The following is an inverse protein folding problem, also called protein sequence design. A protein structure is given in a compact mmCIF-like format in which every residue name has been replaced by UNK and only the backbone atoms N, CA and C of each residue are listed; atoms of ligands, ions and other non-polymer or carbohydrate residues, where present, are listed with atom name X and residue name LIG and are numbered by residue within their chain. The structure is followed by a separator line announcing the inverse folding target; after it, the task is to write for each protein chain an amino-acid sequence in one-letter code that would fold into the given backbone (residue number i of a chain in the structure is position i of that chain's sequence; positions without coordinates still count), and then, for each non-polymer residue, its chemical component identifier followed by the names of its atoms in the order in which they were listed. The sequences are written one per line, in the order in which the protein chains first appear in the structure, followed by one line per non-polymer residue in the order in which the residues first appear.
data_IF_509348393596
#
_entry.id   IF_509348393596
#
_cell.length_a   1.000
_cell.length_b   1.000
_cell.length_c   1.000
_cell.angle_alpha   90.00
_cell.angle_beta   90.00
_cell.angle_gamma   90.00
#
_symmetry.space_group_name_H-M   'P 1'
#
loop_
_entity.id
_entity.type
_entity.pdbx_description
1 polymer ?
#
# COMPACT_ATOMS: atom_id res chain seq x y z
N UNK A 1 6.42 -12.82 -23.11
CA UNK A 1 6.55 -12.60 -21.88
C UNK A 1 5.35 -11.80 -21.26
N UNK A 2 4.64 -12.30 -20.19
CA UNK A 2 3.61 -11.83 -19.29
C UNK A 2 4.54 -10.67 -18.32
N UNK A 3 3.89 -8.84 -19.22
CA UNK A 3 4.28 -7.94 -18.83
C UNK A 3 3.29 -7.29 -17.81
N UNK A 4 3.67 -8.26 -16.60
CA UNK A 4 2.86 -8.22 -15.16
C UNK A 4 3.47 -8.22 -14.25
N UNK A 5 3.91 -7.65 -12.99
CA UNK A 5 4.00 -7.68 -11.72
C UNK A 5 3.43 -7.42 -10.58
N UNK A 6 2.76 -8.16 -9.50
CA UNK A 6 2.21 -8.08 -8.72
C UNK A 6 2.74 -7.20 -7.40
N UNK A 7 1.94 -6.51 -7.72
CA UNK A 7 2.53 -4.62 -6.69
C UNK A 7 2.32 -4.96 -5.02
N UNK A 8 0.86 -5.83 -4.81
CA UNK A 8 0.31 -5.78 -3.50
C UNK A 8 0.07 -7.27 -2.66
N UNK A 9 0.94 -7.29 -2.33
CA UNK A 9 0.97 -9.26 -1.65
C UNK A 9 1.39 -9.23 -0.41
N UNK A 10 0.41 -10.02 0.31
CA UNK A 10 0.77 -10.09 1.59
C UNK A 10 1.16 -11.86 1.96
N UNK A 11 2.19 -11.81 2.71
CA UNK A 11 3.05 -12.93 2.92
C UNK A 11 2.30 -13.34 4.32
N UNK A 12 2.73 -14.86 4.59
CA UNK A 12 2.68 -15.43 6.23
C UNK A 12 2.85 -14.36 7.61
N UNK A 13 3.41 -13.15 7.32
CA UNK A 13 3.93 -12.34 8.36
C UNK A 13 1.94 -11.15 8.30
N UNK A 14 1.52 -11.17 7.32
CA UNK A 14 0.12 -10.58 8.12
C UNK A 14 -0.64 -11.67 8.32
N UNK A 15 -0.58 -11.60 10.00
CA UNK A 15 -0.75 -13.03 10.75
C UNK A 15 -2.34 -13.32 10.35
N UNK A 16 -3.28 -12.76 10.00
CA UNK A 16 -4.93 -13.03 10.31
C UNK A 16 -5.03 -13.34 8.74
N UNK A 17 -4.93 -12.92 7.76
CA UNK A 17 -5.01 -13.35 6.19
C UNK A 17 -3.81 -13.97 5.31
N UNK A 18 -2.33 -13.23 5.54
CA UNK A 18 -1.76 -13.65 4.85
C UNK A 18 -1.24 -15.33 4.92
N UNK A 19 -1.43 -15.77 3.72
CA UNK A 19 -1.23 -17.19 3.62
C UNK A 19 0.03 -17.50 2.46
N UNK A 20 0.43 -16.45 1.78
CA UNK A 20 2.06 -16.76 1.14
C UNK A 20 2.94 -16.90 1.83
N UNK A 21 4.03 -17.78 1.54
CA UNK A 21 5.06 -18.65 2.27
C UNK A 21 6.07 -17.64 1.30
N UNK A 22 7.22 -17.08 2.23
CA UNK A 22 8.26 -16.19 1.64
C UNK A 22 9.25 -16.60 0.88
N UNK A 23 9.42 -18.18 0.74
CA UNK A 23 10.19 -18.54 0.28
C UNK A 23 9.47 -19.78 -1.33
N UNK A 24 7.95 -19.41 -1.30
CA UNK A 24 7.03 -20.14 -2.42
C UNK A 24 7.05 -19.02 -3.13
N UNK A 25 6.66 -17.91 -3.07
CA UNK A 25 6.16 -16.68 -3.46
C UNK A 25 7.20 -16.56 -5.38
N UNK A 26 8.47 -16.64 -4.86
CA UNK A 26 9.44 -15.84 -6.03
C UNK A 26 9.42 -17.52 -7.12
N UNK A 27 9.47 -18.83 -6.39
CA UNK A 27 8.95 -19.88 -7.25
C UNK A 27 8.10 -19.72 -8.11
N UNK A 28 7.05 -19.38 -7.77
CA UNK A 28 5.68 -19.21 -8.20
C UNK A 28 5.62 -17.43 -9.22
N UNK A 29 5.95 -16.80 -8.91
CA UNK A 29 5.85 -15.71 -9.57
C UNK A 29 6.98 -15.82 -10.99
N UNK A 30 8.13 -17.29 -10.64
CA UNK A 30 9.02 -17.64 -12.33
C UNK A 30 7.92 -18.32 -13.28
N UNK A 31 7.56 -19.25 -12.18
CA UNK A 31 6.51 -19.89 -13.30
C UNK A 31 5.49 -19.85 -13.68
N UNK A 32 4.99 -18.07 -13.79
CA UNK A 32 3.71 -17.16 -14.46
C UNK A 32 4.72 -16.27 -15.17
N UNK A 33 6.02 -16.23 -15.05
CA UNK A 33 6.73 -15.70 -16.39
C UNK A 33 6.99 -14.12 -15.33
N UNK A 34 6.97 -13.70 -14.49
CA UNK A 34 7.06 -12.63 -13.96
C UNK A 34 8.54 -12.33 -13.18
N UNK A 35 9.27 -11.32 -13.89
CA UNK A 35 10.74 -11.43 -13.67
C UNK A 35 10.77 -10.73 -11.93
N UNK A 36 9.69 -9.78 -11.60
CA UNK A 36 9.63 -9.21 -10.62
C UNK A 36 8.35 -9.18 -9.88
N UNK A 37 8.45 -9.06 -8.35
CA UNK A 37 7.14 -9.02 -7.66
C UNK A 37 7.55 -8.26 -6.47
N UNK A 38 6.72 -7.72 -5.55
CA UNK A 38 6.54 -7.08 -4.26
C UNK A 38 5.90 -7.70 -3.17
N UNK A 39 6.33 -7.46 -1.71
CA UNK A 39 5.76 -7.77 -0.76
C UNK A 39 5.35 -6.46 0.13
N UNK A 40 3.93 -6.94 0.70
CA UNK A 40 3.28 -5.54 1.23
C UNK A 40 2.51 -5.78 1.89
N UNK A 41 3.10 -6.56 3.60
CA UNK A 41 2.51 -7.18 4.31
C UNK A 41 1.34 -5.85 5.51
N UNK A 42 0.79 -6.13 5.96
CA UNK A 42 0.10 -5.47 6.90
C UNK A 42 0.81 -4.61 8.09
N UNK A 43 0.57 -3.97 7.46
CA UNK A 43 1.64 -2.60 8.87
C UNK A 43 3.04 -2.92 9.37
N UNK A 44 3.50 -3.69 8.88
CA UNK A 44 4.55 -4.90 9.32
C UNK A 44 5.99 -4.65 8.12
N UNK A 45 7.04 -5.00 8.33
CA UNK A 45 8.01 -5.26 7.28
C UNK A 45 9.45 -6.43 7.86
N UNK A 46 8.57 -7.33 8.48
CA UNK A 46 9.40 -8.59 9.01
C UNK A 46 10.05 -9.64 8.07
N UNK A 47 9.08 -9.35 6.79
CA UNK A 47 9.76 -10.70 6.36
C UNK A 47 10.61 -9.85 5.02
N UNK A 48 10.95 -8.88 4.73
CA UNK A 48 11.03 -7.94 3.61
C UNK A 48 12.91 -8.71 3.62
N UNK A 49 13.49 -8.95 4.32
CA UNK A 49 15.00 -9.78 4.20
C UNK A 49 14.90 -11.16 3.47
N UNK A 50 13.88 -11.99 4.03
CA UNK A 50 13.76 -13.22 3.78
C UNK A 50 13.42 -13.13 2.48
N UNK A 51 11.87 -12.04 2.22
CA UNK A 51 11.75 -12.02 0.59
C UNK A 51 12.95 -11.56 -0.04
N UNK A 52 13.82 -10.79 -0.10
CA UNK A 52 14.54 -10.13 -0.61
C UNK A 52 15.46 -11.26 -1.47
N UNK A 53 16.20 -12.16 -0.12
CA UNK A 53 17.08 -13.37 -0.01
C UNK A 53 16.38 -14.28 -1.04
N UNK A 54 15.00 -14.01 -1.10
CA UNK A 54 14.47 -15.24 -1.59
C UNK A 54 13.98 -15.10 -3.07
N UNK A 55 13.64 -14.37 -3.15
CA UNK A 55 13.68 -13.41 -4.79
C UNK A 55 14.90 -13.55 -5.54
N UNK A 56 16.14 -12.96 -5.02
CA UNK A 56 17.46 -12.97 -5.37
C UNK A 56 18.04 -14.47 -6.02
N UNK A 57 17.54 -15.52 -5.26
CA UNK A 57 18.47 -16.65 -5.09
C UNK A 57 17.37 -17.49 -6.31
N UNK A 58 16.21 -16.86 -6.82
CA UNK A 58 15.52 -17.50 -8.13
C UNK A 58 15.38 -16.60 -9.34
N UNK A 59 16.22 -15.39 -9.08
CA UNK A 59 16.19 -14.67 -10.38
C UNK A 59 14.98 -13.51 -10.12
N UNK A 60 14.62 -13.12 -9.21
CA UNK A 60 13.60 -12.54 -9.43
C UNK A 60 13.53 -10.94 -8.42
N UNK A 61 13.38 -10.09 -9.32
CA UNK A 61 13.82 -8.61 -8.67
C UNK A 61 12.52 -8.64 -7.43
N UNK A 62 13.18 -8.08 -6.31
CA UNK A 62 12.48 -7.92 -5.42
C UNK A 62 11.53 -6.73 -5.01
N UNK A 63 10.35 -6.42 -4.86
CA UNK A 63 10.00 -5.03 -4.49
C UNK A 63 9.65 -5.31 -3.48
N UNK A 64 10.14 -3.97 -2.54
CA UNK A 64 10.29 -3.84 -1.25
C UNK A 64 8.69 -2.93 -0.76
N UNK A 65 7.99 -3.35 0.04
CA UNK A 65 7.05 -2.49 0.22
C UNK A 65 6.24 -2.48 1.65
N UNK A 66 5.05 -2.10 2.56
CA UNK A 66 4.89 -2.47 3.14
C UNK A 66 2.71 -1.56 2.87
N UNK A 67 1.72 -2.50 3.17
CA UNK A 67 0.17 -1.88 3.30
C UNK A 67 0.47 -1.17 4.35
N UNK A 68 0.55 0.61 4.35
CA UNK A 68 0.40 0.63 5.84
C UNK A 68 -0.94 1.05 6.56
N UNK A 69 -1.40 1.73 7.36
CA UNK A 69 -2.50 1.91 8.33
C UNK A 69 -2.47 3.31 8.80
N UNK A 70 -3.40 4.12 8.06
CA UNK A 70 -3.00 5.77 7.72
C UNK A 70 -4.32 5.84 8.57
N UNK A 71 -3.73 6.60 9.69
CA UNK A 71 -4.92 7.67 10.98
C UNK A 71 -5.59 8.63 10.22
N UNK A 72 -7.14 8.24 10.89
CA UNK A 72 -7.95 9.55 9.81
C UNK A 72 -7.94 10.83 10.13
N UNK A 73 -6.82 10.81 11.35
CA UNK A 73 -6.61 12.49 12.04
C UNK A 73 -5.21 12.36 12.01
N UNK A 74 -4.26 12.38 13.16
CA UNK A 74 -3.21 12.34 13.65
C UNK A 74 -3.12 10.74 13.80
N UNK A 75 -1.38 10.38 13.87
CA UNK A 75 -1.05 9.38 14.46
C UNK A 75 -1.32 9.09 16.02
N UNK A 76 -1.29 10.39 16.60
CA UNK A 76 -1.29 10.23 17.97
C UNK A 76 -3.04 10.54 18.50
N UNK A 77 -4.00 10.79 17.61
CA UNK A 77 -4.93 10.45 18.40
C UNK A 77 -5.59 9.26 18.55
N UNK A 78 -6.39 9.13 19.88
CA UNK A 78 -6.91 7.78 20.06
C UNK A 78 -8.50 7.82 20.46
N UNK A 79 -9.29 8.51 19.94
CA UNK A 79 -10.43 8.90 20.28
C UNK A 79 -11.45 7.72 19.80
N UNK A 80 -11.93 6.28 20.74
CA UNK A 80 -12.89 5.13 20.05
C UNK A 80 -14.12 6.05 18.70
N UNK A 81 -14.57 6.54 19.35
CA UNK A 81 -15.53 6.91 18.23
C UNK A 81 -15.13 7.41 16.73
N UNK A 82 -13.95 8.48 16.71
CA UNK A 82 -13.29 9.09 15.55
C UNK A 82 -12.27 8.14 14.71
N UNK A 83 -11.52 7.96 15.94
CA UNK A 83 -10.01 7.10 15.10
C UNK A 83 -9.97 5.87 15.70
N UNK A 84 -10.87 4.71 15.75
CA UNK A 84 -11.25 3.19 15.66
C UNK A 84 -10.94 3.04 14.16
N UNK A 85 -10.85 3.35 13.51
CA UNK A 85 -11.12 3.31 12.00
C UNK A 85 -9.62 3.91 11.04
N UNK A 86 -8.87 3.38 10.08
CA UNK A 86 -7.93 3.61 9.69
C UNK A 86 -8.25 3.32 8.43
N UNK A 87 -7.71 3.63 7.16
CA UNK A 87 -7.37 3.23 5.94
C UNK A 87 -5.78 2.92 5.41
N UNK A 88 -6.19 2.08 4.51
CA UNK A 88 -5.07 1.41 3.81
C UNK A 88 -4.16 1.78 2.56
N UNK A 89 -3.01 2.11 2.89
CA UNK A 89 -2.17 2.68 1.55
C UNK A 89 -0.69 1.70 1.03
N UNK A 90 -0.93 1.46 0.17
CA UNK A 90 0.48 0.85 -0.34
C UNK A 90 1.28 1.99 -0.63
N UNK A 91 2.97 1.49 0.14
CA UNK A 91 4.27 2.09 -0.29
C UNK A 91 4.92 0.89 -0.81
N UNK A 92 6.01 1.17 -1.86
CA UNK A 92 6.52 1.00 -2.35
C UNK A 92 7.76 1.57 -2.24
N UNK A 93 9.32 1.14 -2.16
CA UNK A 93 10.45 1.63 -2.06
C UNK A 93 11.12 1.48 -3.59
N UNK A 94 11.42 2.72 -4.13
CA UNK A 94 11.93 2.81 -5.31
C UNK A 94 14.11 2.41 -5.35
N UNK A 95 14.38 2.54 -4.12
CA UNK A 95 16.02 2.08 -3.47
C UNK A 95 15.99 2.42 -2.22
N UNK A 96 17.21 2.33 -1.70
CA UNK A 96 17.80 1.99 -0.67
C UNK A 96 17.23 3.14 0.38
N UNK A 97 16.84 4.48 -0.33
CA UNK A 97 16.90 5.27 0.81
C UNK A 97 15.10 5.51 0.90
N UNK A 98 14.71 5.13 -0.32
CA UNK A 98 13.12 5.11 -0.22
C UNK A 98 13.24 3.62 0.90
N UNK A 99 13.28 2.54 1.18
CA UNK A 99 13.44 1.41 1.81
C UNK A 99 14.06 2.04 3.35
N UNK A 100 15.12 3.09 3.33
CA UNK A 100 15.11 3.69 4.49
C UNK A 100 14.09 4.87 5.43
N UNK A 101 13.26 5.77 4.49
CA UNK A 101 12.11 6.34 4.59
C UNK A 101 10.80 5.11 5.19
N UNK A 102 10.40 4.37 4.49
CA UNK A 102 9.71 3.39 4.60
C UNK A 102 9.85 2.59 6.11
N UNK A 103 11.23 2.41 6.39
CA UNK A 103 11.18 1.82 7.59
C UNK A 103 11.27 2.70 8.79
N UNK A 104 11.51 3.89 7.88
CA UNK A 104 11.12 5.00 9.00
C UNK A 104 9.79 5.27 9.48
N UNK A 105 9.04 5.90 8.61
CA UNK A 105 7.32 5.32 8.85
C UNK A 105 6.71 4.23 9.60
N UNK A 106 6.86 2.60 9.03
CA UNK A 106 6.95 1.69 9.64
C UNK A 106 7.33 1.56 11.51
N UNK A 107 8.09 2.33 11.84
CA UNK A 107 8.75 2.33 12.99
C UNK A 107 7.86 3.51 13.28
N UNK A 108 7.90 4.13 13.06
CA UNK A 108 6.78 5.68 13.67
C UNK A 108 5.39 4.93 14.08
N UNK A 109 4.86 4.41 13.21
CA UNK A 109 3.74 4.12 13.36
C UNK A 109 3.24 3.18 14.51
N UNK A 110 4.19 2.27 14.96
CA UNK A 110 4.43 1.49 16.20
C UNK A 110 4.54 2.26 17.57
N UNK A 111 5.71 3.03 17.46
CA UNK A 111 5.97 4.48 18.86
C UNK A 111 5.19 5.30 18.85
N UNK A 112 4.53 5.55 18.30
CA UNK A 112 3.94 7.14 17.90
C UNK A 112 2.16 6.20 17.78
N UNK A 113 2.07 5.57 16.69
CA UNK A 113 0.79 5.89 16.20
C UNK A 113 0.21 4.44 16.36
N UNK A 114 0.27 3.65 17.15
CA UNK A 114 -0.11 2.89 17.66
C UNK A 114 -1.51 2.67 18.35
N UNK A 115 -2.18 2.23 17.78
CA UNK A 115 -4.10 2.36 18.46
C UNK A 115 -4.71 1.53 17.68
N UNK A 116 -5.22 0.12 18.20
CA UNK A 116 -5.62 -1.16 17.88
C UNK A 116 -4.41 -1.21 16.24
N UNK A 117 -3.74 -0.79 15.53
CA UNK A 117 -3.29 -1.37 14.57
C UNK A 117 -2.03 0.14 14.48
N UNK A 118 -0.76 -0.57 14.14
CA UNK A 118 0.21 0.55 14.00
C UNK A 118 -0.05 1.54 12.46
N UNK A 119 -0.44 3.16 13.06
CA UNK A 119 -0.76 3.71 12.10
C UNK A 119 0.08 4.99 12.02
N UNK A 120 0.39 5.55 10.72
CA UNK A 120 0.64 6.56 9.92
C UNK A 120 -0.09 7.82 9.78
N UNK A 121 0.57 9.11 9.34
CA UNK A 121 -0.49 9.99 9.29
C UNK A 121 -0.13 10.49 8.20
N UNK A 122 -0.76 11.56 7.65
CA UNK A 122 -0.25 12.64 6.36
C UNK A 122 1.37 13.42 6.65
N UNK A 123 1.02 13.27 8.13
CA UNK A 123 2.16 14.77 8.60
C UNK A 123 3.60 13.75 7.91
N UNK A 124 3.78 12.54 8.51
CA UNK A 124 4.96 12.08 8.30
C UNK A 124 5.31 11.42 7.15
N UNK A 125 3.85 11.30 6.31
CA UNK A 125 3.96 11.11 5.24
C UNK A 125 4.47 12.26 4.41
N UNK A 126 4.43 13.21 4.54
CA UNK A 126 4.91 14.56 3.49
C UNK A 126 6.58 14.72 4.09
N UNK A 127 6.78 14.28 5.52
CA UNK A 127 8.22 14.10 5.55
C UNK A 127 9.24 12.95 4.79
N UNK A 128 8.65 11.91 5.03
CA UNK A 128 9.33 10.76 4.28
C UNK A 128 8.66 9.77 3.21
N UNK A 129 8.36 11.35 2.57
CA UNK A 129 7.68 10.44 1.36
C UNK A 129 8.74 10.11 -0.04
N UNK A 130 9.59 10.78 -0.05
CA UNK A 130 10.79 10.49 -0.72
C UNK A 130 11.59 9.41 -1.67
N UNK A 131 11.81 9.46 -2.76
CA UNK A 131 12.06 7.66 -2.92
C UNK A 131 11.28 6.34 -2.63
N UNK A 132 9.40 7.36 -2.31
CA UNK A 132 8.38 5.61 -2.55
C UNK A 132 7.84 6.04 -3.58
N UNK A 133 7.01 4.66 -4.48
CA UNK A 133 5.78 5.12 -5.01
C UNK A 133 4.63 4.75 -3.82
N UNK A 134 3.56 5.31 -4.05
CA UNK A 134 2.27 5.99 -3.38
C UNK A 134 1.09 4.55 -4.39
N UNK A 135 0.28 3.61 -4.07
CA UNK A 135 -0.94 3.32 -4.65
C UNK A 135 -2.28 3.43 -3.80
N UNK A 136 -3.40 3.61 -3.99
CA UNK A 136 -4.75 3.78 -3.25
C UNK A 136 -5.05 2.85 -2.68
N UNK A 137 -4.32 1.67 -2.37
CA UNK A 137 -4.76 0.19 -2.02
C UNK A 137 -6.06 -0.45 -2.62
N UNK A 138 -6.76 -0.73 -1.55
CA UNK A 138 -7.72 -1.89 -1.96
C UNK A 138 -9.36 -1.04 -1.22
N UNK A 139 -10.07 -2.05 -1.45
CA UNK A 139 -11.43 -1.40 -0.37
C UNK A 139 -11.61 -0.40 1.00
N UNK A 140 -10.34 -0.74 1.63
CA UNK A 140 -10.06 -0.28 2.84
C UNK A 140 -9.39 1.23 2.50
N UNK A 141 -8.71 1.71 1.14
CA UNK A 141 -8.38 2.94 1.09
C UNK A 141 -8.97 4.13 0.63
N UNK A 142 -8.46 5.35 1.58
CA UNK A 142 -8.94 6.52 2.16
C UNK A 142 -9.88 6.97 0.54
N UNK A 143 -9.62 6.55 -0.40
CA UNK A 143 -10.32 7.41 -2.04
C UNK A 143 -11.57 6.84 -2.11
N UNK A 144 -11.19 4.92 -1.82
CA UNK A 144 -12.42 3.61 -1.99
C UNK A 144 -13.45 4.02 -1.08
N UNK A 145 -13.27 4.19 0.15
CA UNK A 145 -14.37 4.64 1.10
C UNK A 145 -14.64 5.83 0.84
N UNK A 146 -14.42 6.78 0.49
CA UNK A 146 -15.08 8.07 -0.05
C UNK A 146 -16.23 7.42 -1.34
N UNK A 147 -15.74 6.96 -1.94
CA UNK A 147 -16.40 6.38 -3.65
C UNK A 147 -17.74 5.60 -2.89
N UNK A 148 -17.35 4.85 -2.06
CA UNK A 148 -17.97 4.01 -1.51
C UNK A 148 -19.39 4.52 -1.13
N UNK A 149 -19.30 5.64 0.13
CA UNK A 149 -19.95 6.38 0.71
C UNK A 149 -20.77 7.28 -0.56
N UNK A 150 -20.54 7.27 -1.91
CA UNK A 150 -20.64 8.02 -3.07
C UNK A 150 -20.41 9.74 -3.03
N UNK A 151 -19.46 9.77 -2.02
CA UNK A 151 -18.31 11.04 -1.83
C UNK A 151 -17.79 11.19 -3.15
N UNK A 152 -17.68 11.97 -3.93
CA UNK A 152 -17.08 12.28 -5.21
C UNK A 152 -16.09 13.13 -4.76
N UNK A 153 -16.35 14.33 -4.40
CA UNK A 153 -15.92 15.39 -4.21
C UNK A 153 -14.44 14.78 -2.82
N UNK A 154 -15.03 14.15 -1.88
CA UNK A 154 -14.10 13.77 -1.04
C UNK A 154 -13.11 12.74 -1.69
N UNK A 155 -13.44 11.76 -2.32
CA UNK A 155 -12.24 11.03 -3.30
C UNK A 155 -11.56 11.77 -4.21
N UNK A 156 -11.75 13.00 -4.69
CA UNK A 156 -11.19 13.74 -5.61
C UNK A 156 -10.20 15.04 -4.63
N UNK A 157 -10.43 15.08 -3.33
CA UNK A 157 -10.06 16.31 -2.58
C UNK A 157 -8.32 14.93 -1.84
N UNK A 158 -8.92 13.93 -1.89
CA UNK A 158 -7.90 13.00 -1.18
C UNK A 158 -6.88 12.73 -2.32
N UNK A 159 -7.37 12.35 -3.79
CA UNK A 159 -6.56 11.92 -4.65
C UNK A 159 -5.27 12.86 -5.10
N UNK A 160 -6.37 14.24 -4.64
CA UNK A 160 -5.12 15.16 -5.16
C UNK A 160 -3.92 15.79 -4.60
N UNK A 161 -4.55 15.40 -2.70
CA UNK A 161 -3.54 15.50 -1.95
C UNK A 161 -2.41 14.75 -2.62
N UNK A 162 -2.39 13.18 -2.28
CA UNK A 162 -1.59 12.42 -2.57
C UNK A 162 -0.72 12.82 -4.15
N UNK A 163 -1.36 13.21 -4.39
CA UNK A 163 -1.20 13.54 -5.94
C UNK A 163 0.05 14.90 -5.76
N UNK A 164 -0.45 16.00 -5.21
CA UNK A 164 0.32 16.76 -4.42
C UNK A 164 2.00 16.27 -3.88
N UNK A 165 1.83 15.44 -3.00
CA UNK A 165 2.94 14.89 -2.40
C UNK A 165 3.89 13.92 -3.15
N UNK A 166 3.10 12.64 -3.77
CA UNK A 166 3.99 12.40 -4.91
C UNK A 166 4.40 12.26 -6.37
N UNK A 167 3.67 13.30 -6.77
CA UNK A 167 3.50 13.60 -7.91
C UNK A 167 3.45 12.01 -9.05
N UNK A 168 4.37 12.07 -9.68
CA UNK A 168 4.28 11.22 -10.71
C UNK A 168 4.47 10.02 -10.03
N UNK A 169 4.93 9.38 -8.97
CA UNK A 169 5.20 8.26 -8.41
C UNK A 169 3.76 7.81 -7.45
N UNK A 170 2.77 8.48 -7.65
CA UNK A 170 1.00 8.08 -6.78
C UNK A 170 0.06 7.43 -8.27
N UNK A 171 -0.12 6.60 -7.97
CA UNK A 171 -1.26 5.67 -8.47
C UNK A 171 -2.42 5.18 -8.31
N UNK A 172 -3.52 5.03 -8.76
CA UNK A 172 -4.94 4.67 -8.34
C UNK A 172 -4.61 3.42 -8.56
N UNK A 173 -4.81 2.32 -7.75
CA UNK A 173 -4.88 0.63 -7.54
C UNK A 173 -6.55 0.21 -7.93
N UNK A 174 -6.57 -0.58 -9.09
CA UNK A 174 -7.64 -1.10 -9.14
C UNK A 174 -7.54 -2.42 -9.01
N UNK A 175 -7.98 -3.46 -8.76
CA UNK A 175 -8.03 -4.89 -8.55
C UNK A 175 -9.49 -5.33 -8.91
N UNK A 176 -8.80 -6.89 -9.26
CA UNK A 176 -10.13 -7.69 -9.41
C UNK A 176 -10.29 -9.16 -9.09
N UNK A 177 -10.51 -8.97 -8.27
CA UNK A 177 -11.05 -10.08 -7.26
C UNK A 177 -12.43 -10.65 -7.13
N UNK A 178 -13.23 -10.48 -7.94
CA UNK A 178 -14.42 -10.17 -8.05
C UNK A 178 -15.57 -9.84 -6.95
N UNK A 179 -15.19 -9.17 -6.17
CA UNK A 179 -16.13 -8.48 -5.44
C UNK A 179 -16.56 -7.44 -6.17
N UNK A 180 -18.16 -7.44 -5.84
CA UNK A 180 -18.99 -6.11 -6.73
C UNK A 180 -18.83 -4.74 -5.91
N UNK A 181 -18.72 -4.70 -4.94
CA UNK A 181 -17.95 -2.59 -4.62
C UNK A 181 -16.75 -2.77 -5.49
N UNK A 182 -15.81 -3.22 -5.60
CA UNK A 182 -14.67 -3.54 -6.23
C UNK A 182 -14.88 -3.05 -7.78
N UNK A 183 -15.49 -3.45 -8.50
CA UNK A 183 -15.95 -3.23 -9.75
C UNK A 183 -16.67 -1.73 -9.97
N UNK A 184 -17.52 -1.71 -8.93
CA UNK A 184 -17.88 -0.10 -8.88
C UNK A 184 -16.85 0.61 -8.76
N UNK A 185 -16.22 0.67 -7.72
CA UNK A 185 -15.15 1.61 -6.89
C UNK A 185 -13.99 1.45 -8.32
N UNK A 186 -13.62 0.64 -9.20
CA UNK A 186 -12.65 0.40 -9.94
C UNK A 186 -13.33 1.20 -11.64
N UNK A 187 -14.14 1.62 -11.58
CA UNK A 187 -15.22 2.13 -13.00
C UNK A 187 -14.97 3.90 -12.01
N UNK A 188 -14.69 4.18 -10.98
CA UNK A 188 -15.10 5.53 -10.56
C UNK A 188 -13.48 6.22 -10.56
N UNK A 189 -12.64 5.38 -10.08
CA UNK A 189 -11.03 5.21 -10.37
C UNK A 189 -10.72 5.60 -11.34
N UNK A 190 -10.96 4.96 -12.47
CA UNK A 190 -10.46 4.98 -13.74
C UNK A 190 -11.07 6.25 -14.44
N UNK A 191 -12.12 6.64 -13.89
CA UNK A 191 -12.79 8.26 -13.76
C UNK A 191 -11.81 9.50 -13.78
N UNK A 192 -11.57 9.19 -12.04
CA UNK A 192 -10.82 9.83 -11.35
C UNK A 192 -9.37 9.95 -11.89
N UNK A 193 -8.64 9.03 -11.98
CA UNK A 193 -7.42 9.15 -12.75
C UNK A 193 -7.61 9.84 -14.15
N UNK A 194 -8.32 10.14 -14.97
CA UNK A 194 -8.33 10.77 -16.28
C UNK A 194 -8.70 12.07 -15.83
N UNK A 195 -9.30 12.70 -14.87
CA UNK A 195 -9.62 13.84 -14.30
C UNK A 195 -8.49 14.81 -13.93
N UNK A 196 -7.40 13.65 -13.18
CA UNK A 196 -7.12 14.30 -12.13
C UNK A 196 -5.02 13.84 -13.12
N UNK A 197 -5.23 13.04 -13.74
CA UNK A 197 -3.84 12.83 -14.63
C UNK A 197 -3.02 11.95 -13.67
N UNK A 198 -3.91 10.87 -13.07
CA UNK A 198 -2.68 9.75 -12.06
C UNK A 198 -3.07 8.60 -12.92
#
# INVERSE_FOLDING_TARGET
MRDFVHLHIHSEFSLLDGANRIKELPVRAKELGMDAMAITDHGVMFGAIDFYKACKANGIKPIIGCEVYVAPRTRHDKDPELDSKYNHLILLAKNNDGYKNLSKLVSLSFTEGFYYKPRIDKEILEQYHENLICCSACLAGEINQAILKNDMDEARRVASWFKGVFGKDYYLEIQNNGVKEQVLVNQKLVQLSRELDI
#
